data_IF_711602342967
#
_entry.id   IF_711602342967
#
_cell.length_a   1.000
_cell.length_b   1.000
_cell.length_c   1.000
_cell.angle_alpha   90.00
_cell.angle_beta   90.00
_cell.angle_gamma   90.00
#
_symmetry.space_group_name_H-M   'P 1'
#
loop_
_entity.id
_entity.type
_entity.pdbx_description
1 polymer ?
#
# COMPACT_ATOMS: atom_id res chain seq x y z
N UNK A 1 -20.50 -39.32 -2.58
CA UNK A 1 -20.55 -37.81 -1.65
C UNK A 1 -19.03 -37.32 -1.71
N UNK A 2 -19.17 -36.67 -2.49
CA UNK A 2 -17.36 -35.90 -2.05
C UNK A 2 -17.58 -35.00 -0.88
N UNK A 3 -16.35 -35.52 -0.50
CA UNK A 3 -15.84 -34.82 0.60
C UNK A 3 -15.63 -33.07 0.69
N UNK A 4 -16.04 -32.06 1.26
CA UNK A 4 -16.26 -30.89 1.58
C UNK A 4 -15.16 -30.51 1.01
N UNK A 5 -14.18 -29.88 0.16
CA UNK A 5 -12.83 -28.80 -0.13
C UNK A 5 -12.17 -28.36 0.95
N UNK A 6 -11.28 -29.15 2.24
CA UNK A 6 -10.20 -28.81 3.16
C UNK A 6 -10.41 -26.74 3.30
N UNK A 7 -10.73 -26.48 4.06
CA UNK A 7 -10.55 -24.69 4.25
C UNK A 7 -9.30 -24.62 3.58
N UNK A 8 -8.21 -25.44 3.79
CA UNK A 8 -6.92 -25.05 3.19
C UNK A 8 -6.36 -24.57 2.21
N UNK A 9 -7.80 -24.74 0.97
CA UNK A 9 -7.35 -24.30 -0.61
C UNK A 9 -7.60 -23.10 -0.67
N UNK A 10 -8.22 -22.26 0.52
CA UNK A 10 -8.84 -20.88 0.12
C UNK A 10 -7.97 -20.08 0.54
N UNK A 11 -6.57 -19.90 1.32
CA UNK A 11 -5.88 -19.18 1.70
C UNK A 11 -4.39 -19.49 1.62
N UNK A 12 -3.97 -20.57 0.73
CA UNK A 12 -2.59 -20.46 -0.26
C UNK A 12 -2.77 -19.26 -1.56
N UNK A 13 -1.45 -18.73 -0.90
CA UNK A 13 -1.15 -17.71 -1.96
C UNK A 13 -0.90 -17.88 -3.28
N UNK A 14 -1.51 -16.64 -4.41
CA UNK A 14 -1.52 -17.55 -5.88
C UNK A 14 -0.18 -17.20 -6.52
N UNK A 15 0.32 -18.35 -6.43
CA UNK A 15 2.06 -18.45 -6.70
C UNK A 15 2.41 -18.46 -7.77
N UNK A 16 0.94 -18.61 -9.31
CA UNK A 16 1.17 -18.62 -10.44
C UNK A 16 1.12 -16.80 -10.72
N UNK A 17 0.66 -16.49 -9.65
CA UNK A 17 0.35 -14.92 -10.33
C UNK A 17 1.34 -14.26 -10.09
N UNK A 18 2.40 -15.02 -8.38
CA UNK A 18 3.31 -14.07 -8.50
C UNK A 18 3.90 -14.19 -9.20
N UNK A 19 4.50 -15.58 -9.98
CA UNK A 19 5.60 -15.92 -10.89
C UNK A 19 5.60 -14.86 -12.25
N UNK A 20 4.07 -14.89 -12.54
CA UNK A 20 3.60 -14.73 -13.81
C UNK A 20 4.25 -12.86 -13.85
N UNK A 21 3.94 -12.33 -12.77
CA UNK A 21 4.18 -10.90 -12.35
C UNK A 21 5.52 -10.98 -12.41
N UNK A 22 6.48 -10.72 -11.80
CA UNK A 22 7.74 -11.32 -11.44
C UNK A 22 8.62 -11.31 -12.97
N UNK A 23 8.11 -12.66 -13.38
CA UNK A 23 8.67 -12.79 -15.11
C UNK A 23 8.54 -11.79 -15.98
N UNK A 24 7.32 -11.54 -15.82
CA UNK A 24 6.83 -9.63 -16.21
C UNK A 24 8.12 -8.84 -16.43
N UNK A 25 8.22 -8.36 -15.10
CA UNK A 25 9.09 -7.53 -14.62
C UNK A 25 10.37 -7.42 -15.07
N UNK A 26 10.71 -8.77 -14.42
CA UNK A 26 12.32 -9.23 -15.58
C UNK A 26 12.02 -8.78 -16.91
N UNK A 27 11.44 -9.34 -17.78
CA UNK A 27 11.68 -9.30 -18.96
C UNK A 27 11.33 -7.80 -19.17
N UNK A 28 10.36 -7.12 -18.80
CA UNK A 28 10.10 -5.50 -19.25
C UNK A 28 11.03 -4.43 -18.81
N UNK A 29 11.86 -4.65 -18.06
CA UNK A 29 12.74 -4.09 -17.21
C UNK A 29 12.18 -2.62 -16.99
N UNK A 30 10.78 -2.34 -16.50
CA UNK A 30 9.74 -0.82 -16.25
C UNK A 30 10.63 -0.45 -15.13
N UNK A 31 10.69 0.71 -14.98
CA UNK A 31 10.45 1.73 -13.58
C UNK A 31 9.21 0.75 -12.94
N UNK A 32 9.85 0.84 -11.34
CA UNK A 32 8.32 0.37 -10.29
C UNK A 32 7.37 1.42 -10.95
N UNK A 33 7.54 2.60 -11.08
CA UNK A 33 5.94 2.79 -11.62
C UNK A 33 4.97 2.85 -12.69
N UNK A 34 6.10 2.41 -13.71
CA UNK A 34 5.72 2.20 -15.19
C UNK A 34 4.68 0.45 -15.24
N UNK A 35 5.49 0.08 -14.15
CA UNK A 35 5.02 -1.65 -13.71
C UNK A 35 3.74 -1.51 -13.10
N UNK A 36 3.90 -0.76 -11.87
CA UNK A 36 2.39 -0.26 -11.52
C UNK A 36 1.27 0.04 -11.97
N UNK A 37 1.73 0.93 -12.90
CA UNK A 37 0.60 1.45 -13.91
C UNK A 37 0.14 0.33 -15.11
N UNK A 38 1.07 -0.30 -15.47
CA UNK A 38 0.40 -1.57 -16.30
C UNK A 38 -0.06 -2.90 -15.73
N UNK A 39 0.23 -2.93 -14.24
CA UNK A 39 -0.60 -4.08 -13.42
C UNK A 39 -2.22 -3.48 -13.17
N UNK A 40 -2.15 -2.41 -13.04
CA UNK A 40 -3.48 -1.51 -12.58
C UNK A 40 -4.01 -1.05 -13.71
N UNK A 41 -4.07 -1.28 -15.01
CA UNK A 41 -5.00 -0.99 -16.00
C UNK A 41 -4.45 0.42 -16.28
N UNK A 42 -3.64 1.18 -15.59
CA UNK A 42 -3.96 2.54 -15.70
C UNK A 42 -3.17 3.08 -17.55
N UNK A 43 -4.05 3.68 -18.46
CA UNK A 43 -3.76 3.97 -19.46
C UNK A 43 -3.56 5.61 -19.65
N UNK A 44 -3.36 5.65 -20.96
CA UNK A 44 -3.06 7.12 -21.50
C UNK A 44 -4.05 7.87 -21.24
N UNK A 45 -5.51 7.35 -21.73
CA UNK A 45 -6.26 7.88 -21.70
C UNK A 45 -7.33 7.99 -19.39
N UNK A 46 -6.73 7.13 -19.10
CA UNK A 46 -7.19 7.07 -17.75
C UNK A 46 -6.30 6.58 -17.20
N UNK A 47 -4.96 7.88 -16.47
CA UNK A 47 -3.92 7.34 -15.72
C UNK A 47 -4.38 7.37 -14.36
N UNK A 48 -5.38 7.61 -14.04
CA UNK A 48 -5.93 7.40 -12.03
C UNK A 48 -5.08 6.55 -11.29
N UNK A 49 -4.24 6.46 -10.36
CA UNK A 49 -4.04 5.10 -9.70
C UNK A 49 -5.40 4.64 -8.66
N UNK A 50 -6.03 5.70 -8.37
CA UNK A 50 -7.23 4.90 -7.95
C UNK A 50 -8.60 5.42 -8.43
N UNK A 51 -8.94 4.75 -9.64
CA UNK A 51 -11.02 5.15 -10.34
C UNK A 51 -11.84 5.38 -9.61
N UNK A 52 -11.77 5.27 -8.29
CA UNK A 52 -12.48 5.92 -7.13
C UNK A 52 -12.72 6.95 -6.82
N UNK A 53 -11.38 7.82 -6.89
CA UNK A 53 -11.72 9.01 -7.28
C UNK A 53 -11.88 10.31 -8.02
N UNK A 54 -12.36 11.01 -7.86
CA UNK A 54 -12.48 11.79 -8.92
C UNK A 54 -12.42 13.47 -8.67
N UNK A 55 -11.85 14.13 -9.96
CA UNK A 55 -11.20 15.21 -9.52
C UNK A 55 -12.42 16.27 -9.07
N UNK A 56 -12.72 17.41 -8.81
CA UNK A 56 -13.52 18.23 -8.40
C UNK A 56 -13.38 19.44 -9.07
N UNK A 57 -14.54 20.50 -8.96
CA UNK A 57 -14.28 21.99 -10.03
C UNK A 57 -13.86 22.75 -8.85
N UNK A 58 -12.72 23.71 -9.44
CA UNK A 58 -12.59 24.70 -8.57
C UNK A 58 -13.32 25.97 -8.09
N UNK A 59 -13.59 25.84 -6.75
CA UNK A 59 -14.45 26.78 -6.49
C UNK A 59 -14.14 28.24 -6.77
N UNK A 60 -14.80 29.34 -7.46
CA UNK A 60 -14.53 30.61 -8.16
C UNK A 60 -14.00 31.29 -6.27
N UNK A 61 -14.23 30.68 -5.02
CA UNK A 61 -13.96 31.73 -4.25
C UNK A 61 -12.36 31.05 -4.05
N UNK A 62 -11.29 31.92 -3.70
CA UNK A 62 -10.01 32.21 -3.34
C UNK A 62 -9.55 30.92 -2.13
N UNK A 63 -10.30 31.12 -1.06
CA UNK A 63 -10.09 30.47 0.27
C UNK A 63 -9.22 28.93 -0.02
N UNK A 64 -10.55 28.22 -0.41
CA UNK A 64 -10.96 26.39 -0.96
C UNK A 64 -10.08 26.15 -1.93
N UNK A 65 -9.40 27.12 -2.69
CA UNK A 65 -8.87 26.40 -4.43
C UNK A 65 -7.88 25.91 -3.99
N UNK A 66 -6.94 26.00 -2.89
CA UNK A 66 -5.43 25.48 -2.35
C UNK A 66 -5.88 24.23 -2.39
N UNK A 67 -6.84 23.65 -1.42
CA UNK A 67 -7.32 22.16 -1.11
C UNK A 67 -7.83 21.51 -2.42
N UNK A 68 -8.62 21.96 -3.46
CA UNK A 68 -9.13 21.51 -3.94
C UNK A 68 -7.94 21.32 -5.48
N UNK A 69 -7.34 21.60 -5.80
CA UNK A 69 -6.35 21.64 -6.36
C UNK A 69 -5.11 20.73 -5.68
N UNK A 70 -4.80 20.20 -4.27
CA UNK A 70 -4.12 19.27 -4.11
C UNK A 70 -5.06 18.05 -3.61
N UNK A 71 -6.94 17.91 -3.85
CA UNK A 71 -7.23 16.59 -4.60
C UNK A 71 -7.21 16.44 -5.48
N UNK A 72 -7.91 17.22 -6.58
CA UNK A 72 -7.34 16.93 -7.80
C UNK A 72 -6.02 16.87 -8.42
N UNK A 73 -5.04 16.86 -7.83
CA UNK A 73 -3.47 16.65 -7.79
C UNK A 73 -3.55 14.81 -7.27
N UNK A 74 -4.03 14.82 -6.03
CA UNK A 74 -4.48 13.33 -5.48
C UNK A 74 -5.25 12.65 -6.24
N UNK A 75 -6.02 12.55 -6.64
CA UNK A 75 -6.97 12.22 -7.48
C UNK A 75 -6.51 11.60 -9.03
N UNK A 76 -5.60 12.83 -9.71
CA UNK A 76 -4.79 11.85 -10.82
C UNK A 76 -3.61 11.52 -10.73
N UNK A 77 -2.90 11.68 -9.78
CA UNK A 77 -1.13 11.17 -9.70
C UNK A 77 -1.19 10.05 -8.38
N UNK A 78 -2.23 10.21 -7.70
CA UNK A 78 -2.29 9.52 -6.20
C UNK A 78 -1.58 10.49 -4.83
N UNK A 79 -1.27 9.74 -3.80
CA UNK A 79 -0.68 10.53 -2.62
C UNK A 79 0.79 10.16 -2.91
N UNK A 80 1.75 11.29 -3.06
CA UNK A 80 3.09 11.53 -3.04
C UNK A 80 3.48 12.20 -2.19
N UNK A 81 4.16 11.33 -0.93
CA UNK A 81 4.63 11.99 0.04
C UNK A 81 5.93 12.07 -0.33
N UNK A 82 6.16 13.21 0.41
CA UNK A 82 7.51 14.05 0.44
C UNK A 82 8.36 12.99 1.88
N UNK A 83 9.85 13.16 1.50
CA UNK A 83 10.56 13.28 2.39
C UNK A 83 11.30 13.95 3.27
N UNK A 84 12.28 13.57 4.90
CA UNK A 84 12.87 15.17 4.85
C UNK A 84 14.23 14.27 4.88
N UNK A 85 14.43 13.51 4.09
CA UNK A 85 15.95 13.19 3.83
C UNK A 85 15.94 12.41 2.08
N UNK A 86 17.29 12.51 1.44
CA UNK A 86 17.50 11.62 0.05
C UNK A 86 16.80 10.18 0.93
N UNK A 87 15.95 9.68 1.34
CA UNK A 87 15.50 8.34 2.02
C UNK A 87 15.60 7.79 0.90
N UNK A 88 15.51 7.62 -0.63
CA UNK A 88 15.82 6.62 -1.26
C UNK A 88 17.52 6.25 -1.56
N UNK A 89 17.66 5.72 -0.27
CA UNK A 89 19.05 5.01 0.10
C UNK A 89 18.51 3.40 0.41
N UNK A 90 19.04 2.97 -0.76
CA UNK A 90 19.17 1.49 -0.56
C UNK A 90 19.62 1.13 0.48
N UNK A 91 18.02 0.41 0.69
CA UNK A 91 18.26 -0.62 2.46
C UNK A 91 19.48 -1.31 1.96
N UNK A 92 20.11 -1.53 2.57
CA UNK A 92 21.15 -2.34 3.09
C UNK A 92 21.35 -3.65 4.08
N UNK A 93 20.31 -2.91 5.01
CA UNK A 93 19.94 -4.08 5.62
C UNK A 93 18.59 -4.16 6.37
N UNK A 94 17.96 -5.39 5.63
CA UNK A 94 16.40 -5.91 6.17
C UNK A 94 16.12 -6.36 6.90
N UNK A 95 15.11 -5.75 7.96
CA UNK A 95 14.71 -6.14 9.12
C UNK A 95 13.61 -7.86 9.28
N UNK A 96 14.20 -8.19 10.38
CA UNK A 96 13.53 -9.56 10.29
C UNK A 96 11.75 -9.40 10.66
N UNK A 97 10.71 -9.78 10.08
CA UNK A 97 9.30 -9.78 10.61
C UNK A 97 9.94 -10.66 11.86
N UNK A 98 8.43 -9.64 13.32
CA UNK A 98 8.42 -9.77 14.34
C UNK A 98 8.18 -11.16 14.95
N UNK A 99 8.19 -11.83 16.18
CA UNK A 99 8.11 -12.72 16.23
C UNK A 99 6.82 -13.38 16.07
N UNK A 100 5.57 -12.55 16.42
CA UNK A 100 4.28 -12.58 16.30
C UNK A 100 3.88 -12.94 14.66
N UNK A 101 4.48 -12.86 13.88
CA UNK A 101 4.11 -13.14 12.62
C UNK A 101 5.02 -14.51 11.84
N UNK A 102 5.93 -14.34 12.55
CA UNK A 102 6.83 -15.76 12.76
C UNK A 102 6.34 -16.85 13.09
N UNK A 103 5.51 -17.18 14.14
CA UNK A 103 4.80 -17.83 15.22
C UNK A 103 3.30 -18.04 14.67
N UNK A 104 2.84 -17.30 13.53
CA UNK A 104 1.62 -16.88 13.00
C UNK A 104 1.46 -17.30 11.24
N UNK A 105 2.29 -17.97 10.33
CA UNK A 105 2.72 -17.94 9.51
C UNK A 105 1.02 -18.06 8.72
N UNK A 106 0.32 -18.78 9.23
CA UNK A 106 -1.14 -19.04 8.27
C UNK A 106 -1.82 -17.68 8.43
N UNK A 107 -1.81 -17.05 9.63
CA UNK A 107 -2.48 -15.93 9.10
C UNK A 107 -2.19 -14.69 8.46
N UNK A 108 -0.69 -14.82 8.25
CA UNK A 108 -0.13 -13.84 7.33
C UNK A 108 -0.11 -14.17 5.96
N UNK A 109 -0.38 -15.55 5.47
CA UNK A 109 -0.60 -16.16 4.23
C UNK A 109 -1.96 -15.69 4.04
N UNK A 110 -2.64 -15.83 4.91
CA UNK A 110 -4.98 -15.52 4.41
C UNK A 110 -4.35 -14.04 4.22
N UNK A 111 -4.07 -13.42 5.14
CA UNK A 111 -3.90 -11.97 5.10
C UNK A 111 -3.31 -11.75 3.64
N UNK A 112 -2.12 -11.91 3.36
CA UNK A 112 -1.53 -11.76 1.70
C UNK A 112 -2.48 -12.36 0.52
N UNK A 113 -3.10 -13.53 0.71
CA UNK A 113 -3.54 -14.27 -0.17
C UNK A 113 -5.27 -12.82 -0.14
N UNK A 114 -6.10 -12.77 0.74
CA UNK A 114 -7.16 -11.69 0.86
C UNK A 114 -6.69 -10.40 0.19
N UNK A 115 -5.37 -9.65 0.41
CA UNK A 115 -5.01 -8.59 -0.18
C UNK A 115 -4.69 -8.61 -1.58
N UNK A 116 -4.08 -9.98 -2.16
CA UNK A 116 -3.88 -10.27 -3.66
C UNK A 116 -5.21 -10.28 -3.68
N UNK A 117 -6.26 -10.89 -3.56
CA UNK A 117 -7.86 -11.07 -4.31
C UNK A 117 -8.26 -9.37 -4.17
N UNK A 118 -8.07 -9.07 -3.71
CA UNK A 118 -8.52 -7.34 -3.60
C UNK A 118 -8.04 -6.51 -4.15
N UNK A 119 -7.11 -7.21 -4.79
CA UNK A 119 -5.71 -6.14 -5.77
C UNK A 119 -5.41 -5.29 -4.69
N UNK A 120 -5.09 -5.37 -3.46
CA UNK A 120 -4.52 -4.17 -2.38
C UNK A 120 -2.91 -4.76 -2.36
N UNK A 121 -2.55 -5.92 -2.86
CA UNK A 121 -1.14 -6.04 -2.88
C UNK A 121 -0.89 -6.97 -4.14
N UNK A 122 0.26 -6.43 -4.39
CA UNK A 122 1.33 -7.10 -5.46
C UNK A 122 2.21 -8.17 -4.75
N UNK A 123 2.15 -9.40 -4.83
CA UNK A 123 2.99 -10.73 -4.44
C UNK A 123 3.96 -10.78 -5.85
N UNK A 124 5.19 -10.68 -5.20
CA UNK A 124 6.40 -10.74 -5.87
C UNK A 124 7.53 -11.74 -5.62
N UNK A 125 8.40 -12.15 -6.28
CA UNK A 125 9.61 -12.64 -5.91
C UNK A 125 10.81 -11.75 -5.32
N UNK A 126 11.65 -12.30 -4.40
CA UNK A 126 12.42 -11.37 -3.95
C UNK A 126 13.58 -10.84 -4.95
N UNK A 127 13.35 -11.08 -6.20
CA UNK A 127 14.30 -10.98 -6.99
C UNK A 127 14.07 -9.45 -7.13
N UNK A 128 12.51 -8.78 -7.43
CA UNK A 128 12.60 -7.61 -7.82
C UNK A 128 13.18 -6.10 -7.17
N UNK A 129 13.66 -6.83 -5.63
CA UNK A 129 14.74 -5.89 -5.07
C UNK A 129 15.73 -5.69 -5.91
N UNK A 130 16.21 -6.52 -6.67
CA UNK A 130 17.25 -5.64 -7.61
C UNK A 130 17.33 -4.94 -8.56
N UNK A 131 15.58 -4.78 -9.20
CA UNK A 131 15.13 -4.44 -9.95
C UNK A 131 15.12 -2.77 -9.31
N UNK A 132 14.24 -2.78 -8.82
CA UNK A 132 13.86 -1.13 -7.78
C UNK A 132 14.56 -1.32 -6.65
N UNK A 133 15.67 -0.63 -6.36
CA UNK A 133 16.52 -0.53 -5.45
C UNK A 133 15.88 0.53 -4.52
N UNK A 134 15.24 1.52 -4.70
CA UNK A 134 14.09 2.08 -4.21
C UNK A 134 13.20 1.85 -3.07
N UNK A 135 12.74 0.66 -3.59
CA UNK A 135 11.92 -0.27 -2.57
C UNK A 135 12.36 -0.39 -1.06
N UNK A 136 11.61 -0.18 -0.13
CA UNK A 136 12.16 -0.45 1.46
C UNK A 136 11.14 -1.48 1.77
N UNK A 137 11.82 -2.39 2.81
CA UNK A 137 11.38 -3.71 3.48
C UNK A 137 10.54 -3.15 4.91
N UNK A 138 9.85 -3.52 5.35
CA UNK A 138 9.90 -2.73 6.68
C UNK A 138 8.63 -4.39 6.90
N UNK A 139 9.01 -5.16 8.65
CA UNK A 139 8.30 -6.11 8.94
C UNK A 139 7.14 -5.99 9.07
N UNK A 140 6.59 -7.56 9.14
CA UNK A 140 5.60 -7.54 9.64
C UNK A 140 5.49 -7.79 11.16
N UNK A 141 4.35 -7.90 11.76
CA UNK A 141 3.65 -8.26 12.76
C UNK A 141 2.28 -9.34 12.68
N UNK A 142 1.71 -9.93 13.47
CA UNK A 142 0.40 -10.26 13.50
C UNK A 142 0.25 -9.70 15.05
N UNK A 143 -1.27 -9.16 15.35
CA UNK A 143 -1.60 -8.98 16.49
C UNK A 143 -3.55 -9.90 16.19
N UNK A 144 -4.08 -10.31 17.42
CA UNK A 144 -5.20 -10.45 17.51
C UNK A 144 -6.14 -9.62 17.65
N UNK A 145 -7.40 -10.00 17.38
CA UNK A 145 -8.32 -9.16 17.20
C UNK A 145 -9.91 -10.40 17.54
N UNK A 146 -10.65 -9.29 17.81
CA UNK A 146 -12.14 -9.96 18.56
C UNK A 146 -12.80 -11.37 17.69
N UNK A 147 -13.11 -12.20 17.89
CA UNK A 147 -13.48 -13.54 17.59
C UNK A 147 -12.44 -14.43 16.75
N UNK A 148 -11.50 -14.68 17.42
CA UNK A 148 -10.47 -15.16 16.46
C UNK A 148 -9.97 -15.11 15.14
N UNK A 149 -10.39 -14.05 14.90
CA UNK A 149 -9.73 -13.24 13.93
C UNK A 149 -8.17 -12.58 14.50
N UNK A 150 -7.38 -12.46 13.47
CA UNK A 150 -5.67 -11.98 13.28
C UNK A 150 -5.78 -10.83 12.27
N UNK A 151 -4.64 -10.38 12.16
CA UNK A 151 -4.54 -8.93 11.09
C UNK A 151 -2.87 -9.05 11.49
N UNK A 152 -2.42 -9.18 10.29
CA UNK A 152 -1.06 -8.45 9.48
C UNK A 152 -1.01 -7.22 9.56
N UNK A 153 0.06 -6.67 10.12
CA UNK A 153 0.35 -5.29 10.33
C UNK A 153 1.70 -5.11 10.26
N UNK A 154 2.30 -3.95 9.00
CA UNK A 154 3.25 -3.49 8.59
C UNK A 154 3.89 -2.32 9.50
N UNK A 155 4.93 -2.72 10.72
CA UNK A 155 5.49 -2.18 11.35
C UNK A 155 6.86 -1.19 10.26
N UNK A 156 6.06 -0.29 10.26
CA UNK A 156 7.02 1.36 9.42
C UNK A 156 7.81 1.98 10.34
N UNK A 157 7.98 1.61 11.92
CA UNK A 157 8.10 2.37 12.62
C UNK A 157 9.52 1.44 13.27
N UNK A 158 9.85 0.43 12.73
CA UNK A 158 11.34 -0.46 13.03
C UNK A 158 11.67 -0.80 11.44
N UNK A 159 13.35 -0.65 11.42
CA UNK A 159 14.04 -0.64 12.47
C UNK A 159 14.54 0.72 12.61
N UNK A 160 14.76 1.39 14.22
CA UNK A 160 15.15 2.95 14.11
C UNK A 160 16.75 3.66 13.94
N UNK A 161 16.14 4.53 13.37
CA UNK A 161 17.04 5.24 12.04
C UNK A 161 16.86 5.07 10.52
N UNK A 162 15.89 4.00 10.01
CA UNK A 162 15.89 3.67 8.87
C UNK A 162 14.49 3.31 8.26
N UNK A 163 13.59 4.15 9.10
CA UNK A 163 12.05 4.23 8.84
C UNK A 163 11.37 4.68 8.17
N UNK A 164 10.15 4.39 7.86
CA UNK A 164 9.52 4.92 6.69
C UNK A 164 8.96 6.01 7.57
N UNK A 165 8.39 6.32 8.36
CA UNK A 165 7.49 6.78 9.76
C UNK A 165 8.49 7.93 10.16
N UNK A 166 10.06 7.55 9.80
CA UNK A 166 10.62 8.86 10.39
C UNK A 166 11.19 9.86 9.09
N UNK A 167 11.39 9.27 8.30
CA UNK A 167 11.73 9.49 7.04
C UNK A 167 10.58 10.62 5.77
N UNK A 168 9.41 9.82 6.66
CA UNK A 168 8.36 10.98 5.78
C UNK A 168 8.10 12.28 6.11
N UNK A 169 8.11 13.36 5.52
CA UNK A 169 7.68 14.30 5.75
C UNK A 169 6.19 14.74 6.17
N UNK A 170 6.03 14.99 7.83
CA UNK A 170 4.37 14.52 8.56
C UNK A 170 3.87 16.05 8.29
N UNK A 171 5.10 17.32 7.29
CA UNK A 171 4.06 18.45 7.26
C UNK A 171 4.02 19.17 6.00
N UNK A 172 4.36 17.73 4.91
CA UNK A 172 3.77 17.87 3.64
C UNK A 172 2.34 17.55 3.64
N UNK A 173 1.70 16.65 4.56
CA UNK A 173 0.10 16.50 4.80
C UNK A 173 -0.85 17.71 5.55
N UNK A 174 -1.81 17.81 4.81
CA UNK A 174 -2.77 19.13 5.84
C UNK A 174 -3.53 18.56 6.81
N UNK A 175 -3.10 19.10 7.72
CA UNK A 175 -3.78 18.59 9.10
C UNK A 175 -5.22 18.91 8.56
N UNK A 176 -5.57 17.17 9.06
CA UNK A 176 -7.38 17.04 9.29
C UNK A 176 -7.68 17.57 10.85
N UNK A 177 -8.55 18.54 10.53
CA UNK A 177 -9.33 18.56 12.33
C UNK A 177 -10.52 17.64 12.01
N UNK A 178 -10.99 16.83 12.75
CA UNK A 178 -11.79 16.00 13.20
C UNK A 178 -12.98 16.91 13.57
N UNK A 179 -14.26 16.87 12.48
CA UNK A 179 -15.22 17.84 13.13
C UNK A 179 -16.18 16.17 13.97
N UNK A 180 -16.30 16.85 14.82
CA UNK A 180 -17.13 15.46 15.88
C UNK A 180 -18.20 15.78 15.42
N UNK A 181 -19.67 14.51 14.97
CA UNK A 181 -20.70 14.31 14.76
C UNK A 181 -21.72 15.74 14.97
N UNK A 182 -21.42 16.31 16.15
CA UNK A 182 -22.40 17.13 16.92
C UNK A 182 -22.33 18.15 16.37
N UNK A 183 -20.48 18.79 16.04
CA UNK A 183 -20.87 20.25 14.89
C UNK A 183 -21.07 19.66 13.36
N UNK A 184 -21.19 19.04 12.86
CA UNK A 184 -22.20 18.30 11.70
C UNK A 184 -23.28 18.58 12.12
N UNK A 185 -23.78 18.14 12.94
CA UNK A 185 -25.76 18.37 13.30
C UNK A 185 -25.78 19.57 13.44
N UNK A 186 -24.66 20.32 13.61
CA UNK A 186 -25.30 21.72 13.95
C UNK A 186 -25.39 22.35 12.35
N UNK A 187 -24.96 22.38 11.43
CA UNK A 187 -24.64 23.06 10.05
C UNK A 187 -26.18 22.82 9.16
N UNK A 188 -26.94 22.19 10.03
CA UNK A 188 -28.24 21.60 9.03
C UNK A 188 -29.28 22.47 9.73
#
# INVERSE_FOLDING_TARGET
>A
MVPPPSSDQGNTIDAAAAKFLSDLDSQTQLSLTAFVRQVRGQTLTDGRPNIALYEVPLPSNSSPQSLYRQWNEIARDGVRPKWTNNATQVQLIRPPNHKSAITNPQSVRRDIRKGQCDGKYLVLNESVLQLWPELVVSPVGVIDKAGDDTRMINDYSYPRGSLVNEVTDRANFQSISYNPPRDIARRI
#
